data_IF_842555801916
#
_entry.id   IF_842555801916
#
_cell.length_a   1.000
_cell.length_b   1.000
_cell.length_c   1.000
_cell.angle_alpha   90.00
_cell.angle_beta   90.00
_cell.angle_gamma   90.00
#
_symmetry.space_group_name_H-M   'P 1'
#
loop_
_entity.id
_entity.type
_entity.pdbx_description
1 polymer ?
#
# COMPACT_ATOMS: atom_id res chain seq x y z
N UNK A 1 6.22 -5.97 -16.78
CA UNK A 1 7.31 -6.34 -17.28
C UNK A 1 8.36 -5.73 -16.51
N UNK A 2 9.34 -6.80 -15.84
CA UNK A 2 9.30 -8.19 -15.82
C UNK A 2 10.11 -8.83 -14.66
N UNK A 3 9.21 -10.05 -14.50
CA UNK A 3 10.38 -10.82 -13.42
C UNK A 3 11.01 -11.62 -13.95
N UNK A 4 12.66 -10.72 -13.19
CA UNK A 4 13.79 -12.27 -13.85
C UNK A 4 13.69 -13.00 -12.34
N UNK A 5 13.10 -14.17 -13.16
CA UNK A 5 13.25 -15.30 -12.17
C UNK A 5 14.37 -16.21 -12.90
N UNK A 6 15.30 -16.09 -11.80
CA UNK A 6 17.07 -17.03 -12.03
C UNK A 6 16.55 -17.84 -12.87
N UNK A 7 16.81 -18.87 -13.42
CA UNK A 7 16.48 -20.50 -13.92
C UNK A 7 17.47 -21.61 -12.61
N UNK A 8 16.56 -22.08 -12.33
CA UNK A 8 16.98 -22.78 -11.25
C UNK A 8 18.22 -23.51 -11.52
N UNK A 9 19.58 -23.87 -10.67
CA UNK A 9 20.81 -24.50 -11.26
C UNK A 9 19.90 -26.27 -11.13
N UNK A 10 21.18 -26.46 -12.41
CA UNK A 10 21.57 -27.59 -12.89
C UNK A 10 21.27 -28.78 -11.82
N UNK A 11 20.78 -29.82 -11.60
CA UNK A 11 21.15 -30.77 -10.92
C UNK A 11 22.25 -31.60 -11.43
N UNK A 12 23.64 -32.20 -10.05
CA UNK A 12 24.68 -32.80 -10.25
C UNK A 12 24.55 -34.06 -10.00
N UNK A 13 25.43 -34.84 -9.64
CA UNK A 13 25.32 -36.48 -9.72
C UNK A 13 24.99 -36.85 -8.18
N UNK A 14 24.83 -35.79 -7.14
CA UNK A 14 24.97 -35.93 -6.06
C UNK A 14 24.00 -34.52 -5.24
N UNK A 15 23.49 -33.70 -6.24
CA UNK A 15 22.21 -32.21 -5.76
C UNK A 15 21.31 -32.23 -6.81
N UNK A 16 20.34 -32.83 -5.69
CA UNK A 16 19.09 -32.38 -6.47
C UNK A 16 18.56 -30.55 -6.99
N UNK A 17 17.68 -30.58 -8.44
CA UNK A 17 17.87 -29.37 -8.41
C UNK A 17 17.29 -28.39 -7.39
N UNK A 18 17.86 -27.25 -7.10
CA UNK A 18 17.52 -26.23 -6.45
C UNK A 18 16.87 -24.98 -6.94
N UNK A 19 15.89 -24.33 -6.54
CA UNK A 19 15.16 -23.32 -6.76
C UNK A 19 15.01 -22.20 -5.54
N UNK A 20 16.39 -21.68 -5.64
CA UNK A 20 16.02 -20.23 -5.05
C UNK A 20 15.13 -19.79 -5.08
N UNK A 21 13.90 -19.10 -4.12
CA UNK A 21 12.66 -18.28 -4.49
C UNK A 21 13.15 -16.68 -4.36
N UNK A 22 13.48 -16.21 -5.48
CA UNK A 22 13.88 -14.57 -5.81
C UNK A 22 12.59 -13.92 -5.45
N UNK A 23 12.58 -12.98 -4.71
CA UNK A 23 11.41 -12.10 -4.36
C UNK A 23 11.15 -10.94 -5.41
N UNK A 24 9.72 -11.40 -6.29
CA UNK A 24 9.96 -10.44 -7.70
C UNK A 24 8.90 -9.57 -6.31
N UNK A 25 9.79 -8.42 -7.04
CA UNK A 25 8.54 -6.97 -6.43
C UNK A 25 7.60 -7.03 -7.10
N UNK A 26 6.52 -7.08 -6.96
CA UNK A 26 5.24 -6.27 -8.09
C UNK A 26 4.88 -5.41 -7.59
N UNK A 27 3.95 -3.97 -8.87
CA UNK A 27 3.75 -2.82 -8.82
C UNK A 27 3.82 -2.18 -7.22
N UNK A 28 4.37 -0.74 -6.95
CA UNK A 28 4.12 0.20 -5.79
C UNK A 28 2.75 0.39 -5.57
N UNK A 29 2.29 0.97 -4.29
CA UNK A 29 0.83 1.88 -4.67
C UNK A 29 1.57 3.07 -3.76
N UNK A 30 0.92 3.70 -3.59
CA UNK A 30 0.43 4.99 -2.56
C UNK A 30 -0.83 4.43 -1.80
N UNK A 31 -0.68 4.78 -0.40
CA UNK A 31 -1.57 4.34 0.79
C UNK A 31 -1.84 5.62 1.66
N UNK A 32 -2.94 6.84 1.75
CA UNK A 32 -3.10 7.81 2.44
C UNK A 32 -3.56 7.14 3.59
N UNK A 33 -3.30 6.91 4.77
CA UNK A 33 -3.34 6.75 6.13
C UNK A 33 -4.78 7.97 6.85
N UNK A 34 -5.50 7.78 7.08
CA UNK A 34 -6.33 8.71 8.01
C UNK A 34 -6.70 7.66 9.62
N UNK A 35 -6.29 8.73 10.70
CA UNK A 35 -6.29 7.84 11.67
C UNK A 35 -6.86 8.82 12.63
N UNK A 36 -7.77 8.06 13.78
CA UNK A 36 -8.06 8.92 14.80
C UNK A 36 -7.56 7.94 16.09
N UNK A 37 -6.79 7.95 16.22
CA UNK A 37 -5.86 6.96 17.83
C UNK A 37 -6.79 6.80 19.04
N UNK A 38 -7.52 8.13 19.28
CA UNK A 38 -7.95 7.68 20.61
C UNK A 38 -9.41 6.75 20.73
N UNK A 39 -9.81 6.78 19.42
CA UNK A 39 -11.19 5.53 19.05
C UNK A 39 -10.31 4.47 18.44
N UNK A 40 -9.17 4.43 18.04
CA UNK A 40 -8.86 3.27 17.32
C UNK A 40 -9.19 2.84 15.78
N UNK A 41 -9.17 4.23 15.18
CA UNK A 41 -10.61 4.04 14.10
C UNK A 41 -9.21 4.43 13.09
N UNK A 42 -9.05 3.62 11.98
CA UNK A 42 -8.16 4.35 10.97
C UNK A 42 -9.13 3.37 9.05
N UNK A 43 -8.61 4.44 8.55
CA UNK A 43 -8.84 4.53 6.81
C UNK A 43 -7.88 4.31 5.98
N UNK A 44 -8.26 3.88 4.96
CA UNK A 44 -6.84 3.31 3.92
C UNK A 44 -7.61 3.83 2.87
N UNK A 45 -6.33 4.70 2.00
CA UNK A 45 -7.20 5.21 0.69
C UNK A 45 -5.78 4.53 -0.05
N UNK A 46 -6.45 3.59 -1.09
CA UNK A 46 -5.27 3.12 -1.84
C UNK A 46 -5.04 3.47 -3.70
N UNK A 47 -3.78 4.14 -3.72
CA UNK A 47 -3.59 4.86 -5.35
C UNK A 47 -2.60 3.85 -5.78
N UNK A 48 -2.69 4.58 -7.20
CA UNK A 48 -1.37 4.19 -8.15
C UNK A 48 -0.08 5.10 -8.11
N UNK A 49 -0.81 6.38 -7.53
CA UNK A 49 0.02 7.34 -7.42
C UNK A 49 0.27 8.37 -6.12
N UNK A 50 0.74 8.91 -5.74
CA UNK A 50 0.71 9.78 -4.94
C UNK A 50 -0.12 11.13 -5.23
N UNK A 51 -1.18 11.79 -5.84
CA UNK A 51 -1.39 12.86 -6.31
C UNK A 51 -1.78 13.65 -5.40
N UNK A 52 -2.49 15.01 -5.50
CA UNK A 52 -2.86 16.08 -4.70
C UNK A 52 -4.07 15.64 -5.02
N UNK A 53 -5.00 15.40 -6.24
CA UNK A 53 -6.01 15.01 -6.09
C UNK A 53 -6.52 14.12 -5.26
N UNK A 54 -5.82 12.64 -5.13
CA UNK A 54 -5.65 11.75 -4.46
C UNK A 54 -5.89 11.91 -2.93
N UNK A 55 -5.07 12.91 -2.62
CA UNK A 55 -5.14 13.53 -1.13
C UNK A 55 -6.87 14.11 -1.14
N UNK A 56 -7.19 15.07 -1.65
CA UNK A 56 -8.41 15.84 -2.13
C UNK A 56 -9.40 14.72 -1.74
N UNK A 57 -9.44 13.74 -2.21
CA UNK A 57 -10.34 12.69 -2.46
C UNK A 57 -10.71 11.92 -1.02
N UNK A 58 -9.36 12.08 -0.46
CA UNK A 58 -9.19 11.18 1.15
C UNK A 58 -10.02 12.48 1.72
N UNK A 59 -9.79 13.25 1.95
CA UNK A 59 -10.35 14.58 2.65
C UNK A 59 -11.61 14.40 2.30
N UNK A 60 -12.23 14.75 1.33
CA UNK A 60 -13.38 14.29 0.96
C UNK A 60 -14.20 13.14 1.48
N UNK A 61 -13.69 12.06 1.89
CA UNK A 61 -14.42 10.53 2.45
C UNK A 61 -14.41 11.11 3.60
N UNK A 62 -13.03 11.86 4.02
CA UNK A 62 -13.30 12.10 5.99
C UNK A 62 -15.46 13.07 6.05
N UNK A 63 -14.30 14.29 5.46
CA UNK A 63 -15.65 15.08 5.72
C UNK A 63 -17.20 14.27 4.98
N UNK A 64 -17.45 13.79 4.08
CA UNK A 64 -18.76 13.83 3.41
C UNK A 64 -18.86 12.66 4.34
N UNK A 65 -18.19 11.25 4.26
CA UNK A 65 -18.90 10.01 4.72
C UNK A 65 -18.66 9.77 6.28
N UNK A 66 -16.87 10.45 6.80
CA UNK A 66 -17.00 9.38 7.76
C UNK A 66 -17.11 10.43 9.33
N UNK A 67 -16.72 11.49 9.12
CA UNK A 67 -17.64 12.70 9.97
C UNK A 67 -18.18 13.91 9.19
N UNK A 68 -19.32 13.46 8.39
CA UNK A 68 -20.24 14.46 8.10
C UNK A 68 -21.39 15.60 9.27
N UNK A 69 -21.14 14.82 10.10
CA UNK A 69 -22.13 15.98 11.63
C UNK A 69 -20.39 16.00 12.59
N UNK A 70 -19.33 16.23 12.30
CA UNK A 70 -18.62 17.12 12.75
C UNK A 70 -18.51 18.38 12.42
N UNK A 71 -18.38 19.60 13.22
CA UNK A 71 -18.49 20.89 12.93
C UNK A 71 -16.82 21.20 12.79
N UNK A 72 -16.11 20.73 13.31
CA UNK A 72 -14.73 21.03 12.81
C UNK A 72 -13.43 19.55 12.78
N UNK A 73 -12.63 19.64 11.64
CA UNK A 73 -12.07 18.24 11.42
C UNK A 73 -10.75 18.79 11.47
N UNK A 74 -9.87 18.73 12.38
CA UNK A 74 -8.24 19.34 12.09
C UNK A 74 -7.25 18.02 11.72
N UNK A 75 -6.93 17.82 10.83
CA UNK A 75 -5.68 17.28 10.58
C UNK A 75 -4.59 17.47 10.85
N UNK A 76 -3.38 16.74 11.44
CA UNK A 76 -2.42 16.16 11.10
C UNK A 76 -1.81 16.01 10.48
N UNK A 77 -0.85 16.72 9.51
CA UNK A 77 -0.14 15.98 8.38
C UNK A 77 1.21 16.08 8.49
N UNK A 78 2.00 14.70 7.86
CA UNK A 78 3.66 15.15 7.63
C UNK A 78 4.05 15.53 6.70
#
# INVERSE_FOLDING_TARGET
MGSSQRPPLPPGPSRPARRDPEYVRGMVANLFLATEPLRGWRAVTVGQQRSRLDFAHCVKDLVDVRYPAAERIVPALD
#
